data_IF_487232731068
#
_entry.id   IF_487232731068
#
_cell.length_a   1.000
_cell.length_b   1.000
_cell.length_c   1.000
_cell.angle_alpha   90.00
_cell.angle_beta   90.00
_cell.angle_gamma   90.00
#
_symmetry.space_group_name_H-M   'P 1'
#
loop_
_entity.id
_entity.type
_entity.pdbx_description
1 polymer ?
#
# COMPACT_ATOMS: atom_id res chain seq x y z
N UNK A 1 13.85 -4.18 19.17
CA UNK A 1 13.13 -3.76 18.05
C UNK A 1 12.47 -5.08 17.46
N UNK A 2 11.21 -4.78 17.28
CA UNK A 2 10.45 -5.90 16.75
C UNK A 2 10.65 -6.03 15.64
N UNK A 3 10.76 -7.26 14.77
CA UNK A 3 10.85 -7.65 13.51
C UNK A 3 9.28 -8.58 13.29
N UNK A 4 9.02 -8.62 12.11
CA UNK A 4 7.79 -9.22 11.61
C UNK A 4 7.79 -9.61 10.07
N UNK A 5 6.98 -10.15 10.21
CA UNK A 5 7.19 -10.80 8.15
C UNK A 5 6.31 -10.20 7.93
N UNK A 6 6.47 -9.53 6.81
CA UNK A 6 5.20 -8.92 5.59
C UNK A 6 5.23 -9.44 4.25
N UNK A 7 4.35 -9.62 3.16
CA UNK A 7 4.28 -9.74 2.59
C UNK A 7 3.80 -8.91 1.21
N UNK A 8 4.46 -9.47 0.18
CA UNK A 8 4.36 -8.50 -1.55
C UNK A 8 3.76 -9.45 -2.47
N UNK A 9 2.41 -9.47 -2.49
CA UNK A 9 1.85 -10.23 -3.84
C UNK A 9 2.00 -9.94 -5.15
N UNK A 10 2.43 -10.54 -6.07
CA UNK A 10 2.69 -10.14 -7.53
C UNK A 10 3.07 -11.27 -8.22
N UNK A 11 3.51 -11.50 -9.52
CA UNK A 11 3.92 -12.59 -10.50
C UNK A 11 5.26 -12.31 -10.87
N UNK A 12 5.83 -12.37 -9.74
CA UNK A 12 7.63 -12.75 -10.04
C UNK A 12 8.27 -12.97 -8.54
N UNK A 13 9.49 -13.37 -8.58
CA UNK A 13 9.98 -13.34 -6.87
C UNK A 13 10.83 -11.82 -7.27
N UNK A 14 10.22 -11.03 -5.84
CA UNK A 14 10.92 -9.72 -5.99
C UNK A 14 12.20 -9.99 -4.47
N UNK A 15 13.39 -10.52 -5.12
CA UNK A 15 14.38 -10.59 -3.66
C UNK A 15 14.74 -9.12 -4.26
N UNK A 16 15.12 -8.29 -4.60
CA UNK A 16 15.31 -6.90 -4.68
C UNK A 16 14.40 -5.55 -4.92
N UNK A 17 13.80 -5.26 -3.75
CA UNK A 17 12.42 -4.51 -4.16
C UNK A 17 13.04 -3.39 -4.71
N UNK A 18 12.12 -2.58 -5.43
CA UNK A 18 12.55 -1.43 -6.04
C UNK A 18 11.24 -0.27 -6.29
N UNK A 19 10.95 1.06 -6.17
CA UNK A 19 10.15 2.15 -5.86
C UNK A 19 9.67 1.83 -7.57
N UNK A 20 8.25 1.84 -7.53
CA UNK A 20 6.84 2.09 -8.52
C UNK A 20 6.51 3.09 -8.46
N UNK A 21 7.60 4.14 -9.71
CA UNK A 21 6.91 5.08 -10.03
C UNK A 21 6.50 5.31 -11.54
N UNK A 22 4.94 5.96 -11.24
CA UNK A 22 4.46 6.49 -12.90
C UNK A 22 3.08 6.08 -12.35
N UNK A 23 1.97 6.19 -13.88
CA UNK A 23 0.74 6.21 -13.82
C UNK A 23 0.07 4.85 -13.03
N UNK A 24 0.84 3.76 -12.69
CA UNK A 24 0.87 2.69 -12.19
C UNK A 24 0.62 3.18 -10.40
N UNK A 25 0.64 4.35 -9.92
CA UNK A 25 1.63 4.63 -9.14
C UNK A 25 -0.02 4.10 -7.43
N UNK A 26 0.13 3.67 -6.53
CA UNK A 26 -1.04 3.32 -5.61
C UNK A 26 -1.11 4.59 -4.28
N UNK A 27 -2.38 4.70 -3.86
CA UNK A 27 -2.38 5.61 -2.92
C UNK A 27 -1.87 6.15 -2.03
N UNK A 28 -0.30 5.77 -2.18
CA UNK A 28 0.35 6.80 -1.18
C UNK A 28 1.75 7.29 -2.05
N UNK A 29 1.70 6.85 -3.46
CA UNK A 29 2.39 7.38 -4.58
C UNK A 29 3.51 6.48 -4.57
N UNK A 30 4.39 7.17 -5.19
CA UNK A 30 5.55 6.27 -5.65
C UNK A 30 5.93 5.23 -4.39
N UNK A 31 6.07 3.95 -4.42
CA UNK A 31 6.66 3.40 -3.35
C UNK A 31 6.66 1.74 -3.96
N UNK A 32 6.97 0.73 -2.87
CA UNK A 32 7.11 -0.77 -2.88
C UNK A 32 6.26 -0.90 -1.62
N UNK A 33 5.25 -1.46 -2.00
CA UNK A 33 4.03 -2.13 -0.66
C UNK A 33 4.10 -3.51 -0.36
N UNK A 34 4.03 -3.80 0.66
CA UNK A 34 3.77 -5.26 1.29
C UNK A 34 2.73 -4.93 2.71
N UNK A 35 2.30 -5.92 2.65
CA UNK A 35 1.17 -5.94 3.98
C UNK A 35 1.49 -6.87 5.30
N UNK A 36 1.08 -7.00 5.99
CA UNK A 36 1.51 -7.66 7.32
C UNK A 36 -0.03 -9.03 7.12
N UNK A 37 -0.65 -8.93 6.23
CA UNK A 37 -1.52 -9.98 5.94
C UNK A 37 -1.51 -11.07 4.46
N UNK A 38 -0.97 -12.19 5.24
CA UNK A 38 -0.73 -12.98 4.13
C UNK A 38 -2.23 -13.09 2.93
N UNK A 39 -3.41 -13.57 3.37
CA UNK A 39 -4.27 -13.56 2.90
C UNK A 39 -4.55 -12.56 2.13
N UNK A 40 -4.26 -11.13 2.21
CA UNK A 40 -4.62 -9.93 1.55
C UNK A 40 -3.15 -9.98 -0.08
N UNK A 41 -2.60 -10.34 0.69
CA UNK A 41 -0.87 -10.55 -0.55
C UNK A 41 -1.26 -11.38 -1.41
N UNK A 42 -2.22 -13.12 -1.19
CA UNK A 42 -2.44 -13.62 -1.75
C UNK A 42 -3.63 -13.36 -3.18
N UNK A 43 -4.61 -12.41 -2.32
CA UNK A 43 -5.32 -11.63 -3.01
C UNK A 43 -4.87 -10.77 -4.23
N UNK A 44 -4.09 -10.17 -3.86
CA UNK A 44 -3.15 -9.27 -4.91
C UNK A 44 -2.57 -9.96 -5.50
N UNK A 45 -1.68 -10.94 -5.36
CA UNK A 45 -1.00 -12.27 -6.22
C UNK A 45 -1.60 -12.57 -7.48
N UNK A 46 -3.50 -13.40 -6.83
CA UNK A 46 -4.02 -14.28 -7.74
C UNK A 46 -4.77 -12.94 -9.18
N UNK A 47 -4.46 -11.80 -8.95
CA UNK A 47 -4.80 -11.00 -10.01
C UNK A 47 -3.72 -11.48 -11.54
N UNK A 48 -2.88 -12.13 -11.40
CA UNK A 48 -1.80 -12.41 -12.17
C UNK A 48 -2.23 -13.61 -12.21
N UNK A 49 -1.77 -14.17 -14.07
CA UNK A 49 -1.45 -15.83 -14.23
C UNK A 49 -0.91 -16.54 -13.14
N UNK A 50 0.27 -16.19 -13.00
CA UNK A 50 1.15 -16.84 -12.13
C UNK A 50 1.54 -15.88 -10.78
N UNK A 51 0.70 -16.76 -9.32
CA UNK A 51 0.41 -15.94 -8.29
C UNK A 51 1.77 -15.96 -7.70
N UNK A 52 2.47 -14.77 -7.24
CA UNK A 52 3.50 -15.05 -6.07
C UNK A 52 3.42 -14.72 -4.96
N UNK A 53 3.63 -14.65 -3.55
CA UNK A 53 3.62 -14.11 -2.69
C UNK A 53 5.26 -14.17 -2.24
N UNK A 54 5.63 -12.65 -2.20
CA UNK A 54 7.32 -12.26 -1.86
C UNK A 54 6.83 -12.61 -0.02
N UNK A 55 7.85 -12.83 0.74
CA UNK A 55 7.66 -12.80 2.13
C UNK A 55 9.10 -12.32 2.69
N UNK A 56 9.00 -11.25 3.09
CA UNK A 56 10.12 -10.52 3.69
C UNK A 56 10.19 -10.22 5.50
N UNK A 57 11.12 -10.45 6.11
CA UNK A 57 11.02 -9.67 7.52
C UNK A 57 11.73 -8.17 6.87
N UNK A 58 10.77 -6.95 8.07
CA UNK A 58 10.71 -6.21 8.08
C UNK A 58 10.80 -5.80 9.46
N UNK A 59 11.99 -4.79 9.56
CA UNK A 59 12.89 -4.37 10.71
C UNK A 59 12.96 -2.88 10.83
N UNK A 60 12.21 -1.75 11.40
CA UNK A 60 12.16 -0.39 11.68
C UNK A 60 13.55 -0.17 11.66
N UNK A 61 14.45 0.63 10.81
CA UNK A 61 15.72 1.85 11.03
C UNK A 61 15.42 3.00 11.60
N UNK A 62 16.29 3.36 12.75
CA UNK A 62 16.10 4.69 13.47
C UNK A 62 16.57 5.47 12.41
N UNK A 63 15.98 6.44 12.61
CA UNK A 63 15.92 7.91 12.26
C UNK A 63 14.57 8.19 10.26
N UNK A 64 13.97 6.69 10.30
CA UNK A 64 12.60 7.05 9.60
C UNK A 64 12.03 7.89 9.82
N UNK A 65 11.64 8.80 8.83
CA UNK A 65 10.03 9.27 8.90
C UNK A 65 8.88 8.22 8.34
N UNK A 66 8.48 7.93 9.35
CA UNK A 66 7.12 7.22 9.18
C UNK A 66 5.52 7.54 9.42
N UNK A 67 4.69 7.62 8.89
CA UNK A 67 3.55 7.99 8.81
C UNK A 67 2.30 6.75 8.96
N UNK A 68 1.66 7.02 10.12
CA UNK A 68 0.73 6.16 10.22
C UNK A 68 -0.64 6.28 10.44
N UNK A 69 -1.90 5.92 9.09
CA UNK A 69 -3.02 5.78 9.56
C UNK A 69 -3.88 4.66 9.94
N UNK A 70 -4.49 4.86 11.26
CA UNK A 70 -4.94 3.27 11.71
C UNK A 70 -6.06 3.02 11.20
N UNK A 71 -6.82 4.36 10.78
CA UNK A 71 -8.49 4.31 9.78
C UNK A 71 -8.81 5.14 9.13
N UNK A 72 -9.75 4.86 8.18
CA UNK A 72 -9.87 6.37 7.38
C UNK A 72 -10.33 7.43 8.01
N UNK A 73 -9.86 8.13 8.10
CA UNK A 73 -9.58 9.76 8.29
C UNK A 73 -9.63 10.86 7.31
N UNK A 74 -10.29 11.90 7.94
CA UNK A 74 -9.88 13.06 6.82
C UNK A 74 -8.66 13.52 5.97
N UNK A 75 -7.76 12.94 7.27
CA UNK A 75 -6.47 13.39 6.86
C UNK A 75 -5.72 12.00 6.35
N UNK A 76 -6.04 11.22 6.09
CA UNK A 76 -6.04 9.92 5.40
C UNK A 76 -6.64 10.21 4.00
N UNK A 77 -8.30 10.74 4.08
CA UNK A 77 -8.27 10.91 2.39
C UNK A 77 -7.79 12.26 1.93
N UNK A 78 -7.11 13.37 2.84
CA UNK A 78 -6.37 14.29 1.86
C UNK A 78 -5.13 13.66 1.36
N UNK A 79 -4.30 12.86 2.63
CA UNK A 79 -3.06 12.65 2.05
C UNK A 79 -3.03 11.55 0.53
N UNK A 80 -4.49 10.71 0.90
CA UNK A 80 -4.54 10.21 -0.34
C UNK A 80 -4.55 11.17 -1.27
N UNK A 81 -5.75 11.92 -1.35
CA UNK A 81 -5.92 12.53 -2.79
C UNK A 81 -4.69 13.74 -3.14
N UNK A 82 -3.88 13.95 -2.67
CA UNK A 82 -2.68 14.85 -2.92
C UNK A 82 -1.66 14.10 -2.85
N UNK A 83 -1.41 12.66 -2.97
CA UNK A 83 -0.55 12.10 -3.72
C UNK A 83 -1.11 11.51 -4.96
N UNK A 84 -2.43 11.49 -5.04
CA UNK A 84 -2.94 10.72 -6.62
C UNK A 84 -2.77 12.18 -7.51
N UNK A 85 -2.54 13.45 -6.95
CA UNK A 85 -2.68 14.75 -7.70
C UNK A 85 -1.06 15.04 -7.73
N UNK A 86 -0.40 14.28 -7.67
CA UNK A 86 1.33 14.45 -7.76
C UNK A 86 2.04 15.53 -6.64
N UNK A 87 0.76 15.39 -5.89
CA UNK A 87 2.10 16.12 -4.80
C UNK A 87 3.06 15.07 -3.68
N UNK A 88 4.41 15.55 -3.68
CA UNK A 88 5.67 14.52 -2.63
C UNK A 88 5.63 14.87 -1.68
N UNK A 89 5.56 13.56 -0.63
CA UNK A 89 5.71 14.05 0.61
C UNK A 89 7.68 13.50 0.74
N UNK A 90 7.59 13.21 1.81
CA UNK A 90 9.05 13.57 2.44
C UNK A 90 8.98 11.94 3.55
N UNK A 91 7.97 11.48 3.63
CA UNK A 91 7.78 10.03 4.43
C UNK A 91 8.96 9.32 3.90
N UNK A 92 9.05 8.15 4.94
CA UNK A 92 10.22 7.06 4.30
C UNK A 92 8.79 5.82 4.13
N UNK A 93 8.17 5.81 4.87
CA UNK A 93 7.06 5.14 5.02
C UNK A 93 5.52 5.39 5.64
N UNK A 94 4.59 4.74 4.52
CA UNK A 94 3.55 5.04 5.00
C UNK A 94 2.76 3.76 5.72
N UNK A 95 2.30 4.12 6.57
CA UNK A 95 1.51 2.62 7.23
C UNK A 95 0.03 2.97 7.09
N UNK A 96 -0.73 2.08 6.92
CA UNK A 96 -2.04 1.93 7.00
C UNK A 96 -3.29 1.57 6.29
N UNK A 97 -4.47 2.53 6.44
CA UNK A 97 -5.98 2.04 5.68
C UNK A 97 -5.31 2.40 4.15
N UNK A 98 -5.42 1.20 3.25
CA UNK A 98 -5.37 1.57 1.75
C UNK A 98 -7.01 1.11 1.17
N UNK A 99 -7.39 2.21 -0.20
CA UNK A 99 -8.39 1.80 -0.19
C UNK A 99 -8.80 0.21 -1.22
N UNK A 100 -9.39 -0.40 -0.99
CA UNK A 100 -10.08 -1.56 -1.75
C UNK A 100 -10.66 -1.13 -3.50
N UNK A 101 -10.82 -2.15 -3.97
CA UNK A 101 -11.30 -1.68 -5.18
C UNK A 101 -12.76 -1.02 -5.20
N UNK A 102 -13.62 -0.75 -4.47
CA UNK A 102 -14.51 0.32 -4.38
C UNK A 102 -14.21 1.25 -3.85
N UNK A 103 -13.58 1.23 -2.59
CA UNK A 103 -13.02 2.54 -2.17
C UNK A 103 -12.52 2.93 -3.09
N UNK A 104 -11.65 2.55 -3.65
CA UNK A 104 -10.66 3.13 -4.87
C UNK A 104 -11.30 3.50 -5.52
N UNK A 105 -12.51 2.98 -6.24
CA UNK A 105 -13.45 4.37 -7.14
C UNK A 105 -14.07 4.94 -6.77
N UNK A 106 -14.84 5.46 -5.23
CA UNK A 106 -15.57 6.24 -4.67
C UNK A 106 -14.36 7.03 -4.74
N UNK A 107 -12.98 7.47 -4.28
CA UNK A 107 -12.03 8.62 -4.34
C UNK A 107 -11.79 8.67 -5.98
N UNK A 108 -11.82 7.92 -6.80
CA UNK A 108 -11.19 8.51 -8.14
C UNK A 108 -12.49 9.24 -8.48
N UNK A 109 -14.02 8.99 -7.93
CA UNK A 109 -15.23 9.60 -8.44
C UNK A 109 -15.19 11.14 -7.63
N UNK A 110 -15.11 11.05 -6.54
CA UNK A 110 -14.18 12.45 -5.59
C UNK A 110 -13.27 13.37 -6.18
N UNK A 111 -12.38 12.62 -6.42
CA UNK A 111 -10.81 13.41 -7.03
C UNK A 111 -11.28 14.00 -8.26
N UNK A 112 -12.58 13.37 -9.44
CA UNK A 112 -12.94 13.92 -10.68
C UNK A 112 -14.62 15.07 -10.34
N UNK A 113 -15.27 14.85 -9.35
CA UNK A 113 -15.61 15.72 -8.90
C UNK A 113 -17.08 15.29 -9.01
N UNK A 114 -17.08 14.03 -9.45
CA UNK A 114 -18.54 13.01 -9.56
C UNK A 114 -18.95 13.18 -8.24
N UNK A 115 -18.52 13.00 -6.93
CA UNK A 115 -19.48 12.98 -5.37
C UNK A 115 -18.41 14.19 -5.44
N UNK A 116 -19.49 14.31 -4.18
CA UNK A 116 -18.62 15.25 -3.28
C UNK A 116 -18.14 14.58 -1.98
N UNK A 117 -17.26 15.16 -1.12
CA UNK A 117 -16.56 14.57 0.01
C UNK A 117 -17.39 14.38 0.89
N UNK A 118 -18.73 14.54 0.98
CA UNK A 118 -20.23 14.20 2.04
C UNK A 118 -20.51 13.00 1.60
N UNK A 119 -20.41 12.54 -0.10
CA UNK A 119 -21.32 11.51 -0.62
C UNK A 119 -19.90 10.43 -0.49
N UNK A 120 -19.00 10.86 -0.89
CA UNK A 120 -17.77 9.96 -0.36
C UNK A 120 -17.83 9.24 1.09
N UNK A 121 -18.18 9.49 2.05
CA UNK A 121 -18.21 9.41 3.36
C UNK A 121 -19.07 8.50 3.59
N UNK A 122 -20.02 8.77 3.24
CA UNK A 122 -21.41 8.27 3.06
C UNK A 122 -21.45 6.64 2.84
N UNK A 123 -20.81 6.52 1.46
CA UNK A 123 -20.47 5.34 0.35
C UNK A 123 -19.22 4.57 1.35
N UNK A 124 -18.53 4.69 1.58
CA UNK A 124 -17.14 4.28 2.39
C UNK A 124 -17.43 3.59 3.80
N UNK A 125 -18.92 4.41 4.28
CA UNK A 125 -18.93 4.15 5.73
C UNK A 125 -19.02 2.95 6.29
N UNK A 126 -19.45 1.55 5.46
CA UNK A 126 -19.32 0.44 5.49
C UNK A 126 -18.62 -0.30 5.11
N UNK A 127 -17.45 0.11 4.44
CA UNK A 127 -16.69 -0.41 3.42
C UNK A 127 -15.18 -0.61 5.19
N UNK A 128 -14.93 -1.60 5.00
CA UNK A 128 -13.54 -1.93 5.26
C UNK A 128 -12.11 -1.84 4.46
N UNK A 129 -11.12 -0.97 4.65
CA UNK A 129 -9.94 -0.76 3.92
C UNK A 129 -9.42 -2.13 4.35
N UNK A 130 -8.02 -2.05 3.11
CA UNK A 130 -7.14 -3.25 3.62
C UNK A 130 -5.87 -2.62 4.43
N UNK A 131 -5.15 -3.07 4.49
CA UNK A 131 -3.71 -2.56 5.23
C UNK A 131 -2.93 -2.73 4.14
N UNK A 132 -1.88 -1.68 4.34
CA UNK A 132 -0.57 -1.48 3.14
C UNK A 132 0.69 -1.21 3.89
N UNK A 133 1.95 -1.35 3.93
CA UNK A 133 3.13 -0.80 4.51
C UNK A 133 3.32 -0.51 3.16
N UNK A 134 4.00 1.04 2.80
CA UNK A 134 4.10 1.17 1.51
C UNK A 134 5.97 2.11 2.05
N UNK A 135 6.71 1.68 0.87
CA UNK A 135 7.90 1.82 1.73
C UNK A 135 8.59 2.75 0.05
N UNK A 136 8.98 4.35 0.29
CA UNK A 136 8.82 5.09 -0.45
C UNK A 136 10.33 5.75 -0.87
N UNK A 137 11.24 5.14 -0.42
CA UNK A 137 12.34 5.53 -0.46
C UNK A 137 13.41 4.68 -0.27
N UNK A 138 14.51 4.47 -1.08
CA UNK A 138 15.57 3.62 -1.07
C UNK A 138 15.87 3.33 0.49
N UNK A 139 16.03 3.98 1.15
CA UNK A 139 16.51 3.68 2.93
C UNK A 139 14.87 2.85 3.46
N UNK A 140 14.25 3.47 3.65
CA UNK A 140 12.70 2.64 3.87
C UNK A 140 12.91 0.84 3.17
N UNK A 141 13.54 0.59 1.89
CA UNK A 141 13.56 -0.26 1.34
C UNK A 141 14.71 -1.59 1.99
N UNK A 142 15.90 -0.58 2.24
CA UNK A 142 16.72 -1.32 3.29
C UNK A 142 16.42 -2.00 4.65
N UNK A 143 14.95 -1.64 5.09
CA UNK A 143 14.47 -2.14 6.43
C UNK A 143 13.95 -3.66 6.00
N UNK A 144 13.66 -4.44 4.51
CA UNK A 144 13.54 -5.42 4.12
C UNK A 144 14.33 -6.14 3.63
N UNK A 145 14.39 -7.77 4.42
CA UNK A 145 15.22 -8.36 4.17
C UNK A 145 14.33 -9.81 3.30
N UNK A 146 14.73 -9.97 1.66
CA UNK A 146 13.72 -11.15 1.61
C UNK A 146 14.29 -12.12 1.95
N UNK A 147 13.26 -13.33 2.78
CA UNK A 147 13.39 -14.81 2.93
C UNK A 147 12.63 -15.61 1.87
N UNK A 148 12.10 -15.78 1.36
CA UNK A 148 11.15 -16.91 0.52
C UNK A 148 10.40 -16.05 -0.64
N UNK A 149 9.86 -17.09 -1.60
CA UNK A 149 8.73 -16.80 -1.89
C UNK A 149 7.94 -18.23 -2.06
N UNK A 150 6.79 -17.73 -2.43
CA UNK A 150 5.59 -19.21 -2.43
C UNK A 150 5.02 -18.84 -3.91
N UNK A 151 4.76 -19.60 -4.63
CA UNK A 151 3.94 -20.03 -5.92
C UNK A 151 2.41 -20.64 -5.31
N UNK A 152 1.32 -19.60 -5.57
CA UNK A 152 -0.04 -19.87 -5.32
C UNK A 152 -0.48 -20.80 -6.55
N UNK A 153 -1.42 -21.99 -5.98
CA UNK A 153 -2.23 -23.04 -7.30
C UNK A 153 -3.15 -22.50 -7.25
N UNK A 154 -3.96 -22.38 -8.27
CA UNK A 154 -4.98 -21.86 -8.94
C UNK A 154 -6.37 -22.54 -8.73
#
# INVERSE_FOLDING_TARGET
MDCIEVYHGGYCPVESPEIIIGKYAKDFGGSFYCTELKEQAARWARRYDKAIINIYRFEINNGLKILRFTEMTEEWLDFIVNCRNGVKHDYDIVIGAMANDQIYNYISDFVHGIITREQFWALAKFKRPTHQINFCTLDALKCLTFLKFEELKK
#
